data_IF_510422273306
#
_entry.id   IF_510422273306
#
_cell.length_a   1.000
_cell.length_b   1.000
_cell.length_c   1.000
_cell.angle_alpha   90.00
_cell.angle_beta   90.00
_cell.angle_gamma   90.00
#
_symmetry.space_group_name_H-M   'P 1'
#
loop_
_entity.id
_entity.type
_entity.pdbx_description
1 polymer ?
#
# COMPACT_ATOMS: atom_id res chain seq x y z
N UNK A 1 12.36 26.29 5.33
CA UNK A 1 13.29 26.08 5.06
C UNK A 1 12.17 24.41 3.99
N UNK A 2 12.61 23.86 3.13
CA UNK A 2 12.00 22.90 2.26
C UNK A 2 12.80 22.06 3.26
N UNK A 3 11.99 21.09 3.75
CA UNK A 3 11.92 19.73 4.32
C UNK A 3 12.39 19.01 3.33
N UNK A 4 13.38 18.25 3.14
CA UNK A 4 14.04 17.24 1.99
C UNK A 4 12.99 15.62 2.63
N UNK A 5 12.49 15.77 1.67
CA UNK A 5 11.56 14.36 1.75
C UNK A 5 12.79 13.41 1.38
N UNK A 6 12.95 12.88 2.11
CA UNK A 6 13.46 11.54 2.86
C UNK A 6 13.20 10.58 3.17
N UNK A 7 13.45 9.17 1.60
CA UNK A 7 13.03 8.37 2.53
C UNK A 7 12.90 7.97 3.46
N UNK A 8 13.76 7.82 4.32
CA UNK A 8 14.06 7.30 5.59
C UNK A 8 12.63 7.88 6.54
N UNK A 9 11.52 8.47 6.04
CA UNK A 9 10.81 9.03 7.09
C UNK A 9 9.68 8.24 6.44
N UNK A 10 9.47 7.62 5.49
CA UNK A 10 8.69 6.50 5.68
C UNK A 10 8.85 5.12 6.45
N UNK A 11 9.97 5.44 6.81
CA UNK A 11 10.30 4.55 8.03
C UNK A 11 10.02 4.59 9.30
N UNK A 12 9.38 5.80 9.67
CA UNK A 12 9.36 6.71 10.99
C UNK A 12 7.60 6.49 11.10
N UNK A 13 7.39 5.61 12.29
CA UNK A 13 5.94 5.49 12.67
C UNK A 13 5.23 6.86 12.93
N UNK A 14 5.64 7.91 13.06
CA UNK A 14 5.43 8.82 13.92
C UNK A 14 5.07 9.89 12.40
N UNK A 15 5.56 9.58 11.56
CA UNK A 15 4.93 10.41 10.23
C UNK A 15 3.86 9.44 9.39
N UNK A 16 3.43 8.35 9.77
CA UNK A 16 2.20 7.26 9.88
C UNK A 16 0.85 8.26 11.05
N UNK A 17 1.41 8.13 11.96
CA UNK A 17 0.79 8.50 12.76
C UNK A 17 0.02 10.12 12.68
N UNK A 18 0.53 10.78 12.31
CA UNK A 18 -0.04 12.35 11.97
C UNK A 18 -0.39 12.59 10.94
N UNK A 19 -0.21 12.53 9.98
CA UNK A 19 -0.66 12.51 8.05
C UNK A 19 -1.73 10.93 7.56
N UNK A 20 -1.67 10.17 7.78
CA UNK A 20 -2.59 9.32 7.01
C UNK A 20 -1.90 7.70 6.96
N UNK A 21 -1.30 7.51 8.14
CA UNK A 21 -0.88 6.33 8.00
C UNK A 21 -1.17 4.52 7.14
N UNK A 22 -2.19 4.54 8.06
CA UNK A 22 -3.11 2.83 7.25
C UNK A 22 -3.46 3.16 5.74
N UNK A 23 -4.00 4.34 5.64
CA UNK A 23 -4.39 4.92 3.86
C UNK A 23 -3.29 5.23 3.26
N UNK A 24 -1.88 5.32 3.98
CA UNK A 24 -0.65 5.63 3.06
C UNK A 24 -0.10 3.53 2.76
N UNK A 25 -0.14 2.74 3.67
CA UNK A 25 0.10 1.86 3.66
C UNK A 25 -0.74 1.11 3.12
N UNK A 26 -2.04 1.27 2.80
CA UNK A 26 -2.95 0.36 1.64
C UNK A 26 -2.62 0.82 0.77
N UNK A 27 -2.58 2.30 0.00
CA UNK A 27 -1.75 2.53 -1.01
C UNK A 27 -0.83 1.99 -1.78
N UNK A 28 -0.08 1.96 -1.11
CA UNK A 28 1.54 1.28 -0.99
C UNK A 28 1.51 -0.03 -1.24
N UNK A 29 0.39 -0.92 -0.88
CA UNK A 29 0.11 -2.19 -1.04
C UNK A 29 -0.80 -2.35 -2.47
N UNK A 30 -1.89 -1.51 -2.15
CA UNK A 30 -2.17 -1.27 -3.58
C UNK A 30 -1.57 -0.73 -4.65
N UNK A 31 -0.89 -0.22 -4.97
CA UNK A 31 0.29 0.28 -5.99
C UNK A 31 1.56 -0.73 -6.33
N UNK A 32 1.68 -1.28 -5.40
CA UNK A 32 2.56 -2.36 -5.75
C UNK A 32 2.23 -3.74 -6.38
N UNK A 33 0.84 -4.42 -5.12
CA UNK A 33 -0.18 -5.24 -6.16
C UNK A 33 -0.37 -4.76 -7.68
N UNK A 34 -0.90 -3.66 -7.93
CA UNK A 34 -2.00 -3.08 -8.93
C UNK A 34 -0.85 -2.34 -10.19
N UNK A 35 0.14 -1.94 -9.61
CA UNK A 35 1.40 -0.77 -11.05
C UNK A 35 1.91 -1.51 -10.90
N UNK A 36 2.64 -1.86 -12.23
CA UNK A 36 4.07 -2.33 -12.67
C UNK A 36 4.72 -1.20 -12.28
N UNK A 37 4.58 -0.34 -11.89
CA UNK A 37 5.46 1.19 -11.13
C UNK A 37 5.47 1.31 -10.06
N UNK A 38 4.71 0.45 -9.25
CA UNK A 38 4.77 -0.21 -8.36
C UNK A 38 5.84 -0.74 -6.92
N UNK A 39 6.59 -1.67 -7.67
CA UNK A 39 7.98 -2.14 -7.33
C UNK A 39 9.17 -1.30 -6.93
N UNK A 40 8.90 0.12 -6.97
CA UNK A 40 9.81 1.01 -6.37
C UNK A 40 9.39 1.48 -4.77
N UNK A 41 8.01 0.69 -4.30
CA UNK A 41 7.89 1.32 -3.19
C UNK A 41 8.27 0.41 -2.04
N UNK A 42 8.61 0.43 -0.81
CA UNK A 42 9.12 -0.67 0.05
C UNK A 42 8.17 -1.55 1.12
N UNK A 43 7.22 -1.80 0.26
CA UNK A 43 6.13 -2.96 1.21
C UNK A 43 5.95 -3.85 2.25
N UNK A 44 6.76 -4.67 2.00
CA UNK A 44 7.28 -5.63 3.18
C UNK A 44 7.57 -4.63 3.86
N UNK A 45 8.62 -3.78 4.04
CA UNK A 45 9.12 -3.25 5.12
C UNK A 45 8.25 -2.50 6.10
N UNK A 46 7.17 -1.76 5.56
CA UNK A 46 6.04 -1.40 5.57
C UNK A 46 5.27 -2.18 6.38
N UNK A 47 5.01 -3.07 5.99
CA UNK A 47 3.86 -4.13 6.52
C UNK A 47 4.17 -4.66 7.47
N UNK A 48 5.98 -4.63 8.39
CA UNK A 48 6.45 -5.09 9.35
C UNK A 48 6.31 -3.67 10.37
N UNK A 49 6.69 -2.51 10.14
CA UNK A 49 6.30 -1.68 10.61
C UNK A 49 4.97 -1.54 11.03
N UNK A 50 4.02 -1.34 10.17
CA UNK A 50 2.66 -1.54 10.83
C UNK A 50 2.02 -3.03 11.46
N UNK A 51 2.34 -4.19 11.89
CA UNK A 51 2.18 -5.00 12.90
C UNK A 51 2.65 -4.23 14.25
N UNK A 52 4.05 -3.97 14.37
CA UNK A 52 4.60 -3.44 15.51
C UNK A 52 3.59 -2.10 16.03
N UNK A 53 3.19 -1.51 14.81
CA UNK A 53 2.73 -0.34 15.31
C UNK A 53 0.58 -0.36 15.39
N UNK A 54 -0.08 -1.55 15.26
CA UNK A 54 -1.27 -1.97 14.94
C UNK A 54 -2.06 -1.35 15.74
N UNK A 55 -1.74 -0.96 17.30
CA UNK A 55 -2.58 -0.59 18.36
C UNK A 55 -3.19 0.78 17.53
N UNK A 56 -1.84 1.84 17.55
CA UNK A 56 -2.15 2.93 16.85
C UNK A 56 -2.60 3.01 15.26
N UNK A 57 -2.48 2.45 14.64
CA UNK A 57 -2.92 2.41 13.24
C UNK A 57 -4.59 1.95 13.61
N UNK A 58 -4.74 1.02 14.03
CA UNK A 58 -6.34 0.90 14.27
C UNK A 58 -7.32 1.36 15.01
N UNK A 59 -6.62 1.99 16.37
CA UNK A 59 -7.18 2.82 16.71
C UNK A 59 -7.64 4.17 16.29
N UNK A 60 -7.22 4.65 15.61
CA UNK A 60 -7.29 5.61 14.29
C UNK A 60 -8.64 5.28 13.46
N UNK A 61 -9.27 4.02 13.13
CA UNK A 61 -10.24 3.58 12.14
C UNK A 61 -11.00 2.92 12.78
N UNK A 62 -11.17 1.91 13.67
CA UNK A 62 -11.81 1.27 14.72
C UNK A 62 -11.23 1.58 16.18
N UNK A 63 -11.53 2.66 16.82
CA UNK A 63 -11.11 2.77 18.23
C UNK A 63 -12.34 2.18 19.40
N UNK A 64 -13.09 1.52 19.11
CA UNK A 64 -13.92 0.16 19.45
C UNK A 64 -13.04 -1.17 19.49
N UNK A 65 -12.32 -1.44 18.91
CA UNK A 65 -11.78 -2.65 18.84
C UNK A 65 -10.27 -2.48 19.91
N UNK A 66 -10.26 -2.83 21.40
CA UNK A 66 -9.86 -2.65 22.27
C UNK A 66 -8.94 -4.06 22.79
N UNK A 67 -8.89 -4.95 21.78
CA UNK A 67 -8.11 -6.19 21.86
C UNK A 67 -7.38 -6.37 21.11
N UNK A 68 -5.91 -6.34 21.67
CA UNK A 68 -4.31 -6.16 20.14
C UNK A 68 -4.57 -7.48 19.24
N UNK A 69 -5.17 -9.08 19.74
CA UNK A 69 -5.22 -9.50 18.65
C UNK A 69 -6.35 -9.64 17.76
N UNK A 70 -7.13 -8.63 18.16
CA UNK A 70 -8.39 -8.14 17.52
C UNK A 70 -7.87 -7.26 16.37
N UNK A 71 -7.48 -6.45 17.15
CA UNK A 71 -6.97 -5.64 16.29
C UNK A 71 -5.68 -5.81 15.19
N UNK A 72 -4.93 -6.84 15.01
CA UNK A 72 -4.04 -7.28 14.39
C UNK A 72 -4.61 -8.11 13.28
N UNK A 73 -5.78 -8.81 13.77
CA UNK A 73 -6.93 -9.46 12.61
C UNK A 73 -7.33 -8.41 11.52
N UNK A 74 -7.84 -7.52 12.60
CA UNK A 74 -8.71 -6.31 11.17
C UNK A 74 -7.52 -5.85 10.08
N UNK A 75 -6.13 -5.57 10.50
CA UNK A 75 -5.30 -4.96 10.08
C UNK A 75 -4.89 -5.82 8.61
N UNK A 76 -4.84 -7.53 9.19
CA UNK A 76 -4.20 -8.14 8.00
C UNK A 76 -5.57 -8.25 7.09
N UNK A 77 -6.77 -8.50 7.73
CA UNK A 77 -7.92 -8.72 6.50
C UNK A 77 -7.87 -7.26 5.75
N UNK A 78 -7.55 -5.94 6.38
CA UNK A 78 -7.97 -4.92 5.47
C UNK A 78 -6.75 -4.76 4.59
N UNK A 79 -5.63 -4.94 5.07
CA UNK A 79 -4.32 -5.14 3.64
C UNK A 79 -4.48 -6.44 2.77
N UNK A 80 -4.88 -7.26 3.19
CA UNK A 80 -5.21 -8.13 2.15
C UNK A 80 -6.02 -8.40 1.52
N UNK A 81 -7.50 -7.23 2.17
CA UNK A 81 -8.77 -6.46 0.70
C UNK A 81 -7.92 -5.37 -0.01
N UNK A 82 -7.34 -4.89 0.66
CA UNK A 82 -6.60 -3.94 -0.52
C UNK A 82 -5.44 -4.02 -1.25
N UNK A 83 -4.68 -5.27 -0.84
CA UNK A 83 -3.88 -6.47 -1.97
C UNK A 83 -4.54 -7.10 -3.25
N UNK A 84 -6.22 -7.40 -3.20
CA UNK A 84 -6.69 -8.13 -3.32
C UNK A 84 -7.34 -7.19 -4.83
N UNK A 85 -7.93 -5.84 -3.96
CA UNK A 85 -8.38 -5.11 -4.78
C UNK A 85 -7.35 -4.26 -6.08
N UNK A 86 -6.16 -4.18 -5.59
CA UNK A 86 -4.92 -3.92 -6.22
C UNK A 86 -4.71 -4.60 -7.38
N UNK A 87 -4.31 -5.84 -7.26
CA UNK A 87 -4.14 -6.71 -7.85
C UNK A 87 -5.38 -6.97 -9.25
N UNK A 88 -6.68 -6.94 -8.83
CA UNK A 88 -7.91 -6.87 -9.70
C UNK A 88 -7.76 -5.58 -10.74
N UNK A 89 -7.28 -4.40 -9.96
CA UNK A 89 -7.04 -3.26 -11.02
C UNK A 89 -5.57 -3.30 -11.15
N UNK A 90 -5.06 -3.87 -11.22
CA UNK A 90 -3.44 -4.02 -12.38
C UNK A 90 -3.89 -5.04 -13.20
N UNK A 91 -4.56 -6.48 -13.14
CA UNK A 91 -4.99 -6.91 -13.97
C UNK A 91 -5.80 -6.37 -14.84
N UNK A 92 -7.21 -5.57 -14.75
CA UNK A 92 -7.91 -5.15 -15.80
C UNK A 92 -6.69 -3.62 -16.05
N UNK A 93 -6.32 -2.76 -15.87
CA UNK A 93 -5.10 -1.97 -16.31
C UNK A 93 -4.20 -2.58 -17.23
N UNK A 94 -3.20 -4.02 -16.83
CA UNK A 94 -2.77 -5.01 -18.17
C UNK A 94 -3.52 -5.52 -18.83
N UNK A 95 -4.76 -5.77 -18.90
CA UNK A 95 -5.27 -6.30 -19.71
C UNK A 95 -5.77 -5.00 -21.13
N UNK A 96 -5.74 -3.90 -20.43
CA UNK A 96 -6.13 -2.46 -21.47
C UNK A 96 -5.45 -1.94 -21.88
N UNK A 97 -4.27 -2.08 -21.35
CA UNK A 97 -2.55 -1.49 -21.99
C UNK A 97 -1.88 -2.78 -22.53
N UNK A 98 -2.33 -4.00 -22.60
CA UNK A 98 -1.76 -5.21 -23.22
C UNK A 98 -1.98 -5.14 -24.94
N UNK A 99 -3.21 -5.07 -25.29
CA UNK A 99 -3.26 -4.63 -26.57
C UNK A 99 -2.75 -3.52 -27.53
N UNK A 100 -2.69 -2.63 -26.24
CA UNK A 100 -2.58 -1.42 -27.18
C UNK A 100 -0.63 -1.33 -26.94
N UNK A 101 0.23 -2.41 -26.36
CA UNK A 101 1.35 -2.45 -26.86
C UNK A 101 1.62 -4.02 -28.08
N UNK A 102 0.66 -4.38 -28.13
CA UNK A 102 0.53 -5.49 -29.42
C UNK A 102 0.93 -4.82 -30.67
N UNK A 103 -0.22 -3.46 -30.87
CA UNK A 103 0.01 -2.71 -32.03
C UNK A 103 1.21 -1.85 -32.01
N UNK A 104 2.30 -2.26 -31.24
CA UNK A 104 3.53 -1.18 -31.40
C UNK A 104 4.33 -2.15 -32.06
N UNK A 105 4.16 -3.68 -32.21
CA UNK A 105 5.19 -4.41 -32.68
C UNK A 105 5.05 -4.31 -34.47
N UNK A 106 4.05 -4.48 -34.51
CA UNK A 106 3.68 -4.36 -36.51
C UNK A 106 4.05 -2.74 -36.83
N UNK A 107 4.66 -1.87 -36.29
CA UNK A 107 5.21 -0.80 -36.86
C UNK A 107 6.64 -0.68 -36.51
N UNK A 108 7.19 -1.19 -36.17
CA UNK A 108 8.89 -1.37 -36.34
C UNK A 108 9.51 -2.37 -37.55
N UNK A 109 8.75 -2.78 -37.93
CA UNK A 109 9.14 -3.25 -39.47
C UNK A 109 8.88 -2.61 -40.36
#
# INVERSE_FOLDING_TARGET
>A
MLDSFSWHQLLQPQFYIEHGGLWLLLFVVFAETGLFAGFFLPGDSLLFVAGIYNQELIATLFPFIQNDYAQLFVLWIVISIAGIIGNSVGYWFGRKVGPAMYDWKDNMF
#
